data_IF_637194372026
#
_entry.id   IF_637194372026
#
_cell.length_a   1.000
_cell.length_b   1.000
_cell.length_c   1.000
_cell.angle_alpha   90.00
_cell.angle_beta   90.00
_cell.angle_gamma   90.00
#
_symmetry.space_group_name_H-M   'P 1'
#
loop_
_entity.id
_entity.type
_entity.pdbx_description
1 polymer ?
#
# COMPACT_ATOMS: atom_id res chain seq x y z
N UNK A 1 0.16 -7.97 24.71
CA UNK A 1 -1.24 -7.30 24.14
C UNK A 1 -1.92 -6.61 24.16
N UNK A 2 -2.28 -5.37 24.55
CA UNK A 2 -2.68 -4.67 25.08
C UNK A 2 -4.48 -4.47 24.58
N UNK A 3 -5.59 -3.62 25.36
CA UNK A 3 -6.86 -3.77 24.33
C UNK A 3 -6.87 -2.74 23.65
N UNK A 4 -6.05 -1.37 23.83
CA UNK A 4 -5.71 -0.57 22.54
C UNK A 4 -5.37 -1.19 21.32
N UNK A 5 -4.09 -2.17 21.75
CA UNK A 5 -3.82 -2.95 20.31
C UNK A 5 -4.41 -3.39 19.63
N UNK A 6 -5.28 -4.29 20.35
CA UNK A 6 -6.43 -5.27 20.12
C UNK A 6 -7.96 -4.19 18.94
N UNK A 7 -8.44 -3.20 19.79
CA UNK A 7 -8.82 -2.00 19.20
C UNK A 7 -8.16 -1.76 17.35
N UNK A 8 -6.74 -1.46 17.88
CA UNK A 8 -6.51 -0.83 16.30
C UNK A 8 -6.04 -1.64 14.97
N UNK A 9 -5.95 -3.22 15.76
CA UNK A 9 -6.04 -3.87 14.36
C UNK A 9 -7.11 -4.55 14.33
N UNK A 10 -8.23 -4.15 15.04
CA UNK A 10 -9.40 -4.32 14.26
C UNK A 10 -9.81 -3.42 13.18
N UNK A 11 -9.30 -2.10 13.39
CA UNK A 11 -9.29 -0.87 12.01
C UNK A 11 -8.64 -0.80 11.38
N UNK A 12 -7.26 -2.01 11.24
CA UNK A 12 -6.58 -1.92 10.17
C UNK A 12 -6.82 -3.45 9.40
N UNK A 13 -7.81 -4.38 9.74
CA UNK A 13 -8.42 -4.83 9.62
C UNK A 13 -9.60 -4.89 8.45
N UNK A 14 -10.54 -3.72 8.96
CA UNK A 14 -11.40 -3.52 8.35
C UNK A 14 -11.50 -1.86 7.96
N UNK A 15 -9.89 -1.26 7.31
CA UNK A 15 -10.19 0.20 7.22
C UNK A 15 -10.92 0.73 6.48
N UNK A 16 -12.17 -0.07 5.63
CA UNK A 16 -12.79 0.96 4.98
C UNK A 16 -14.46 1.06 6.12
N UNK A 17 -14.46 0.70 6.65
CA UNK A 17 -15.17 0.94 8.06
C UNK A 17 -15.67 1.88 9.19
N UNK A 18 -16.47 2.83 9.52
CA UNK A 18 -16.81 3.35 10.34
C UNK A 18 -16.51 2.83 11.76
N UNK A 19 -17.03 1.83 11.93
CA UNK A 19 -17.89 0.89 13.29
C UNK A 19 -16.02 0.87 14.00
N UNK A 20 -15.31 0.44 13.35
CA UNK A 20 -13.98 0.12 14.63
C UNK A 20 -13.66 0.83 15.25
N UNK A 21 -13.43 2.33 14.32
CA UNK A 21 -12.93 3.49 14.38
C UNK A 21 -13.65 4.24 15.53
N UNK A 22 -14.69 3.99 15.83
CA UNK A 22 -15.88 4.96 16.61
C UNK A 22 -15.78 3.87 17.63
N UNK A 23 -15.60 2.36 17.98
CA UNK A 23 -15.30 1.87 18.68
C UNK A 23 -13.82 2.41 20.05
N UNK A 24 -12.99 2.31 19.03
CA UNK A 24 -11.31 2.89 19.15
C UNK A 24 -11.23 4.94 19.64
N UNK A 25 -12.62 5.02 19.19
CA UNK A 25 -12.54 6.56 19.86
C UNK A 25 -13.13 7.31 20.94
N UNK A 26 -14.42 6.14 21.35
CA UNK A 26 -15.73 5.86 22.43
C UNK A 26 -14.08 4.91 23.66
N UNK A 27 -13.74 4.08 23.57
CA UNK A 27 -12.32 3.97 24.60
C UNK A 27 -11.30 5.24 24.52
N UNK A 28 -11.09 5.81 23.54
CA UNK A 28 -9.71 6.56 23.69
C UNK A 28 -10.54 7.62 25.21
N UNK A 29 -11.55 8.38 24.80
CA UNK A 29 -12.44 9.04 25.58
C UNK A 29 -12.91 8.52 27.26
N UNK A 30 -12.85 7.28 26.99
CA UNK A 30 -12.30 6.27 28.23
C UNK A 30 -10.81 6.73 29.04
N UNK A 31 -10.09 6.56 28.39
CA UNK A 31 -9.12 6.35 28.81
C UNK A 31 -8.13 8.43 29.02
N UNK A 32 -9.44 9.15 28.91
CA UNK A 32 -8.92 10.49 29.12
C UNK A 32 -8.62 11.32 27.91
N UNK A 33 -8.96 10.63 26.73
CA UNK A 33 -8.03 11.11 25.61
C UNK A 33 -9.17 11.73 24.43
N UNK A 34 -10.01 12.55 25.56
CA UNK A 34 -11.24 12.93 24.86
C UNK A 34 -11.01 13.36 23.35
N UNK A 35 -9.92 14.84 22.87
CA UNK A 35 -9.16 14.94 21.92
C UNK A 35 -8.63 14.32 20.54
N UNK A 36 -8.57 13.44 20.72
CA UNK A 36 -7.98 12.39 20.39
C UNK A 36 -9.30 11.31 19.98
N UNK A 37 -10.54 11.50 20.27
CA UNK A 37 -11.87 10.89 20.09
C UNK A 37 -12.96 11.35 19.22
N UNK A 38 -12.24 13.08 19.57
CA UNK A 38 -13.53 14.09 19.31
C UNK A 38 -12.65 14.38 17.99
N UNK A 39 -11.40 13.87 17.64
CA UNK A 39 -10.57 14.65 16.07
C UNK A 39 -11.28 12.94 15.11
N UNK A 40 -10.87 11.95 15.45
CA UNK A 40 -11.45 10.76 15.19
C UNK A 40 -13.13 10.73 14.45
N UNK A 41 -13.58 10.96 15.17
CA UNK A 41 -15.86 11.31 15.02
C UNK A 41 -15.37 12.49 14.47
N UNK A 42 -14.88 13.55 13.96
CA UNK A 42 -14.70 14.96 13.51
C UNK A 42 -14.29 14.29 12.37
N UNK A 43 -12.92 13.87 11.65
CA UNK A 43 -12.96 13.18 10.44
C UNK A 43 -13.58 12.45 9.59
N UNK A 44 -14.62 11.40 10.94
CA UNK A 44 -15.51 10.66 10.22
C UNK A 44 -16.84 10.93 9.59
N UNK A 45 -17.34 12.35 10.30
CA UNK A 45 -18.17 13.22 10.04
C UNK A 45 -17.96 14.09 8.91
N UNK A 46 -16.74 14.54 8.65
CA UNK A 46 -16.32 15.23 7.62
C UNK A 46 -16.29 14.64 6.43
N UNK A 47 -15.89 13.26 6.25
CA UNK A 47 -15.54 12.41 5.18
C UNK A 47 -16.97 12.41 4.50
N UNK A 48 -18.00 12.04 5.57
CA UNK A 48 -19.37 11.79 5.39
C UNK A 48 -20.31 13.06 4.81
N UNK A 49 -19.74 13.88 5.12
CA UNK A 49 -20.55 15.78 4.77
C UNK A 49 -20.05 15.85 3.13
N UNK A 50 -20.82 16.75 2.30
CA UNK A 50 -20.71 17.06 1.41
C UNK A 50 -19.85 18.36 0.92
N UNK A 51 -18.65 18.36 0.09
CA UNK A 51 -17.83 18.84 0.01
C UNK A 51 -18.69 20.56 0.17
N UNK A 52 -17.85 21.41 0.56
CA UNK A 52 -18.18 23.13 0.19
C UNK A 52 -19.30 23.76 1.32
N UNK A 53 -19.92 22.93 1.91
CA UNK A 53 -21.47 22.67 3.04
C UNK A 53 -20.31 24.15 4.22
N UNK A 54 -21.48 24.74 4.81
CA UNK A 54 -20.89 25.12 5.96
C UNK A 54 -20.30 24.19 7.01
N UNK A 55 -21.22 23.52 7.49
CA UNK A 55 -20.74 22.07 8.12
C UNK A 55 -19.20 21.25 7.69
N UNK A 56 -18.87 21.34 6.92
CA UNK A 56 -17.84 20.83 5.77
C UNK A 56 -16.53 21.97 6.48
N UNK A 57 -17.17 23.10 6.22
CA UNK A 57 -15.98 23.89 6.38
C UNK A 57 -15.50 24.29 7.86
N UNK A 58 -16.52 24.01 8.27
CA UNK A 58 -16.38 24.16 10.68
C UNK A 58 -15.62 22.86 10.91
N UNK A 59 -15.88 21.71 10.11
CA UNK A 59 -15.38 20.19 10.06
C UNK A 59 -13.96 20.35 9.80
N UNK A 60 -13.44 20.99 8.87
CA UNK A 60 -12.05 21.33 8.73
C UNK A 60 -11.47 22.27 9.38
N UNK A 61 -12.25 23.31 10.17
CA UNK A 61 -11.62 23.90 10.75
C UNK A 61 -10.92 23.36 12.29
N UNK A 62 -12.32 22.55 12.60
CA UNK A 62 -11.90 21.98 13.97
C UNK A 62 -10.73 21.01 13.91
N UNK A 63 -10.89 20.00 12.71
CA UNK A 63 -9.43 18.98 12.62
C UNK A 63 -8.44 19.93 12.41
N UNK A 64 -8.45 20.57 11.55
CA UNK A 64 -6.98 21.77 11.43
C UNK A 64 -6.38 21.95 12.85
N UNK A 65 -7.73 22.71 13.42
CA UNK A 65 -6.91 23.33 14.94
C UNK A 65 -6.62 22.35 15.65
N UNK A 66 -7.24 20.94 15.62
CA UNK A 66 -6.72 20.02 17.19
C UNK A 66 -5.55 19.26 16.12
N UNK A 67 -5.04 18.87 14.79
CA UNK A 67 -4.10 18.58 14.63
C UNK A 67 -2.88 19.23 14.63
N UNK A 68 -3.13 21.04 14.74
CA UNK A 68 -2.25 22.15 14.78
C UNK A 68 -1.35 21.77 16.43
N UNK A 69 -2.78 21.21 17.06
CA UNK A 69 -2.18 21.05 18.64
C UNK A 69 -1.65 19.99 19.06
N UNK A 70 -1.90 18.71 18.09
CA UNK A 70 -2.01 17.84 18.88
C UNK A 70 -0.86 16.77 18.24
N UNK A 71 -0.51 17.18 16.61
CA UNK A 71 0.13 16.25 15.57
C UNK A 71 0.94 15.81 16.13
N UNK A 72 1.94 16.49 16.74
CA UNK A 72 3.61 16.00 17.41
C UNK A 72 2.98 14.44 18.46
N UNK A 73 2.18 14.79 19.24
CA UNK A 73 1.80 13.65 20.04
C UNK A 73 1.00 12.32 19.78
N UNK A 74 0.08 12.65 18.90
CA UNK A 74 -0.32 11.88 18.03
C UNK A 74 0.65 10.94 16.92
N UNK A 75 1.48 11.66 16.36
CA UNK A 75 2.42 10.95 15.39
C UNK A 75 4.00 10.26 16.14
N UNK A 76 3.94 10.55 17.67
CA UNK A 76 4.50 10.18 18.93
C UNK A 76 3.84 8.59 18.73
N UNK A 77 3.23 8.49 19.13
CA UNK A 77 2.20 7.51 19.42
C UNK A 77 2.65 6.29 18.46
N UNK A 78 2.68 6.61 17.30
CA UNK A 78 2.99 5.60 15.91
C UNK A 78 4.46 5.52 16.03
N UNK A 79 5.46 5.79 16.50
CA UNK A 79 6.66 5.62 16.48
C UNK A 79 7.24 4.16 17.14
N UNK A 80 6.45 3.90 17.80
CA UNK A 80 6.17 1.90 18.36
C UNK A 80 6.35 1.26 17.33
N UNK A 81 6.12 1.81 16.57
CA UNK A 81 5.63 0.81 14.50
C UNK A 81 6.34 1.34 13.70
N UNK A 82 6.59 2.52 13.80
CA UNK A 82 7.26 3.10 12.79
C UNK A 82 8.05 4.30 13.01
N UNK A 83 9.38 4.37 12.29
CA UNK A 83 10.13 6.05 12.45
C UNK A 83 9.87 6.57 11.44
N UNK A 84 8.12 7.16 11.27
CA UNK A 84 8.28 8.21 10.47
C UNK A 84 8.38 9.39 9.83
N UNK A 85 8.81 10.01 8.72
CA UNK A 85 8.83 11.07 8.84
C UNK A 85 7.87 12.18 8.81
N UNK A 86 6.61 12.03 7.95
CA UNK A 86 5.34 12.26 8.35
C UNK A 86 4.51 11.29 8.38
N UNK A 87 3.08 11.83 8.67
CA UNK A 87 1.98 11.00 8.99
C UNK A 87 0.85 12.01 8.66
N UNK A 88 0.12 11.79 7.75
CA UNK A 88 -1.26 12.14 7.29
C UNK A 88 -2.20 10.95 7.91
N UNK A 89 -3.53 12.02 8.59
CA UNK A 89 -4.42 11.20 9.37
C UNK A 89 -5.82 11.08 8.32
N UNK A 90 -6.34 9.68 7.94
CA UNK A 90 -7.15 10.28 7.07
C UNK A 90 -8.40 9.46 7.73
N UNK A 91 -9.91 10.24 8.46
CA UNK A 91 -10.67 9.47 9.48
C UNK A 91 -10.23 9.67 10.98
N UNK A 92 -9.67 10.32 11.30
CA UNK A 92 -8.94 9.84 12.30
C UNK A 92 -7.65 9.24 12.62
N UNK A 93 -7.43 8.21 11.38
CA UNK A 93 -6.20 7.01 11.68
C UNK A 93 -5.11 7.47 10.59
N UNK A 94 -3.99 6.98 10.65
CA UNK A 94 -2.67 7.00 10.40
C UNK A 94 -2.95 6.28 8.98
N UNK A 95 -3.31 6.99 8.05
CA UNK A 95 -3.27 5.97 6.84
C UNK A 95 -2.42 6.15 5.96
N UNK A 96 -2.01 7.74 5.81
CA UNK A 96 -0.97 7.83 5.06
C UNK A 96 0.53 7.82 5.68
N UNK A 97 1.59 7.32 5.36
CA UNK A 97 2.85 7.78 5.80
C UNK A 97 3.60 7.97 4.96
N UNK A 98 4.80 8.51 5.24
CA UNK A 98 6.05 8.90 4.99
C UNK A 98 7.41 8.42 5.57
N UNK A 99 7.96 7.92 5.26
CA UNK A 99 9.40 6.81 5.87
C UNK A 99 10.62 6.66 5.10
N UNK A 100 11.58 6.73 5.40
CA UNK A 100 12.78 6.11 4.94
C UNK A 100 12.82 5.22 4.80
N UNK A 101 12.63 4.10 3.97
CA UNK A 101 12.58 2.36 3.07
C UNK A 101 13.86 1.83 4.79
N UNK A 102 14.81 2.15 5.04
CA UNK A 102 15.62 2.38 6.21
C UNK A 102 14.44 2.06 7.23
N UNK A 103 13.48 3.04 7.79
CA UNK A 103 13.29 2.80 8.58
C UNK A 103 11.71 1.59 8.83
N UNK A 104 11.10 1.45 7.83
CA UNK A 104 10.04 0.13 7.40
C UNK A 104 11.19 -1.06 7.27
N UNK A 105 12.17 -1.23 7.37
CA UNK A 105 12.96 -2.53 7.03
C UNK A 105 12.88 -2.83 8.64
N UNK A 106 13.91 -1.46 9.71
CA UNK A 106 14.38 -1.32 10.83
C UNK A 106 13.34 -1.93 11.89
N UNK A 107 12.04 -1.02 11.53
CA UNK A 107 10.79 -1.46 12.36
C UNK A 107 10.75 -2.71 13.09
N UNK A 108 10.68 -2.87 14.65
CA UNK A 108 10.31 -4.76 14.48
C UNK A 108 8.67 -4.93 14.90
N UNK A 109 7.95 -3.70 14.41
CA UNK A 109 6.59 -3.86 14.59
C UNK A 109 5.99 -3.77 13.22
N UNK A 110 4.84 -4.86 12.93
CA UNK A 110 4.22 -5.29 11.09
C UNK A 110 3.30 -3.71 11.82
N UNK A 111 3.78 -2.88 10.95
CA UNK A 111 3.09 -1.40 10.41
C UNK A 111 1.31 -2.01 9.99
N UNK A 112 1.76 -2.86 8.78
CA UNK A 112 0.26 -3.09 8.30
C UNK A 112 -0.86 -3.80 8.99
N UNK A 113 -0.54 -4.53 9.80
CA UNK A 113 -0.98 -4.92 10.95
C UNK A 113 -1.71 -4.35 12.19
N UNK A 114 -0.70 -3.43 12.80
CA UNK A 114 -0.77 -2.88 13.98
C UNK A 114 -1.50 -1.38 13.52
N UNK A 115 -1.72 -0.70 12.31
CA UNK A 115 -1.79 0.16 11.55
C UNK A 115 -2.63 0.16 10.77
N UNK A 116 -3.82 1.19 10.20
CA UNK A 116 -4.75 1.09 9.20
C UNK A 116 -3.76 2.13 7.83
N UNK A 117 -2.80 1.37 7.51
CA UNK A 117 -1.90 2.73 6.69
C UNK A 117 -2.29 1.76 5.22
N UNK A 118 -3.12 2.69 4.35
CA UNK A 118 -3.08 2.24 2.79
C UNK A 118 -1.78 2.88 2.34
N UNK A 119 -1.44 3.83 2.56
CA UNK A 119 -0.49 4.75 1.73
C UNK A 119 1.19 4.55 2.18
N UNK A 120 2.11 4.19 1.76
CA UNK A 120 3.13 4.32 2.15
C UNK A 120 3.95 5.28 1.02
N UNK A 121 4.71 6.50 1.63
CA UNK A 121 6.06 6.83 0.85
C UNK A 121 7.06 7.05 1.17
N UNK A 122 7.92 6.11 0.08
CA UNK A 122 9.26 6.01 0.39
C UNK A 122 9.87 7.32 -0.15
N UNK A 123 10.99 7.27 0.72
CA UNK A 123 11.73 8.41 0.58
C UNK A 123 13.09 8.12 0.00
N UNK A 124 13.80 6.76 -0.15
CA UNK A 124 15.17 5.89 -0.60
C UNK A 124 14.47 4.41 -0.46
N UNK A 125 15.08 4.23 -1.70
CA UNK A 125 14.48 3.12 -2.83
C UNK A 125 15.16 2.00 -2.81
N UNK A 126 16.48 2.49 -2.70
CA UNK A 126 17.57 1.06 -3.11
C UNK A 126 17.57 0.07 -1.86
N UNK A 127 16.96 0.05 -0.92
CA UNK A 127 16.47 -0.75 0.07
C UNK A 127 15.50 -1.14 0.54
N UNK A 128 14.70 -1.23 -0.48
CA UNK A 128 12.56 -1.24 -0.64
C UNK A 128 12.58 -2.97 -0.37
N UNK A 129 13.90 -3.44 -1.53
CA UNK A 129 13.42 -5.09 -1.26
C UNK A 129 13.78 -5.79 -0.21
N UNK A 130 14.99 -5.18 0.44
CA UNK A 130 15.93 -5.99 1.53
C UNK A 130 14.98 -5.65 2.82
N UNK A 131 14.04 -4.50 2.74
CA UNK A 131 13.06 -4.27 3.73
C UNK A 131 11.65 -5.04 3.45
N UNK A 132 11.42 -5.77 2.44
CA UNK A 132 10.04 -6.58 2.04
C UNK A 132 10.59 -8.18 2.41
N UNK A 133 11.66 -8.77 1.92
CA UNK A 133 12.04 -9.75 2.00
C UNK A 133 12.78 -10.66 3.32
N UNK A 134 12.72 -9.54 3.87
CA UNK A 134 13.25 -10.08 5.72
C UNK A 134 12.39 -10.17 6.40
N UNK A 135 11.40 -9.14 6.15
CA UNK A 135 10.48 -9.06 7.00
C UNK A 135 8.53 -9.94 6.71
N UNK A 136 8.31 -11.12 7.32
CA UNK A 136 7.14 -11.81 7.80
C UNK A 136 5.85 -10.60 7.46
N UNK A 137 6.20 -9.24 7.91
CA UNK A 137 5.31 -7.87 8.12
C UNK A 137 4.81 -7.43 7.09
N UNK A 138 5.49 -8.13 5.60
CA UNK A 138 4.65 -7.67 4.37
C UNK A 138 3.80 -8.77 4.27
N UNK A 139 3.62 -9.79 4.24
CA UNK A 139 3.34 -11.03 4.44
C UNK A 139 1.80 -10.51 4.63
N UNK A 140 1.34 -9.88 5.64
CA UNK A 140 0.06 -8.83 6.09
C UNK A 140 -0.53 -7.72 5.46
N UNK A 141 0.62 -7.13 4.65
CA UNK A 141 0.81 -6.25 3.29
C UNK A 141 0.02 -7.01 2.45
N UNK A 142 0.44 -8.04 2.04
CA UNK A 142 0.20 -8.60 0.70
C UNK A 142 -1.54 -9.04 0.39
N UNK A 143 -2.22 -9.29 1.62
CA UNK A 143 -3.79 -9.19 1.50
C UNK A 143 -4.89 -7.75 1.54
N UNK A 144 -4.12 -6.95 1.79
CA UNK A 144 -4.70 -5.59 1.94
C UNK A 144 -4.12 -4.80 0.40
N UNK A 145 -5.20 -3.55 0.60
CA UNK A 145 -4.86 -2.62 -0.76
C UNK A 145 -4.05 -1.60 -0.10
N UNK A 146 -3.12 -1.64 -0.19
CA UNK A 146 -1.95 -0.78 0.27
C UNK A 146 -0.84 -0.02 -1.35
N UNK A 147 -0.89 0.98 -1.35
CA UNK A 147 -0.25 2.10 -2.35
C UNK A 147 0.95 2.47 -1.81
N UNK A 148 2.38 2.12 -2.45
CA UNK A 148 3.10 2.40 -2.20
C UNK A 148 3.74 3.30 -2.99
N UNK A 149 4.07 5.05 -3.04
CA UNK A 149 4.24 5.83 -3.77
C UNK A 149 6.18 5.69 -3.77
N UNK A 150 6.57 5.43 -4.50
CA UNK A 150 8.25 6.24 -4.49
C UNK A 150 8.52 7.83 -4.69
N UNK A 151 8.89 8.24 -4.09
CA UNK A 151 9.19 9.99 -4.44
C UNK A 151 10.64 9.76 -5.18
N UNK A 152 10.90 10.32 -5.81
CA UNK A 152 12.01 10.80 -6.61
C UNK A 152 11.99 12.00 -6.54
N UNK A 153 13.55 12.36 -6.32
CA UNK A 153 14.26 13.83 -5.57
C UNK A 153 12.96 15.02 -5.93
N UNK A 154 12.97 15.78 -4.72
CA UNK A 154 12.10 16.71 -5.41
C UNK A 154 12.77 17.91 -5.77
N UNK A 155 12.80 18.06 -7.48
CA UNK A 155 13.52 19.38 -7.60
C UNK A 155 13.07 20.85 -6.74
N UNK A 156 14.30 21.63 -6.63
CA UNK A 156 13.80 22.59 -5.94
C UNK A 156 12.87 24.20 -6.93
N UNK A 157 12.51 23.45 -8.26
CA UNK A 157 12.10 24.54 -9.00
C UNK A 157 10.18 23.94 -9.00
N UNK A 158 9.88 23.05 -8.15
CA UNK A 158 8.64 22.77 -8.28
C UNK A 158 8.11 22.48 -9.33
N UNK A 159 8.90 21.76 -10.50
CA UNK A 159 7.98 20.88 -11.36
C UNK A 159 7.62 19.44 -10.93
N UNK A 160 6.77 18.92 -11.12
CA UNK A 160 6.17 17.70 -10.70
C UNK A 160 7.06 16.59 -10.93
N UNK A 161 7.86 16.02 -10.17
CA UNK A 161 8.57 15.15 -9.77
C UNK A 161 8.08 13.37 -10.37
N UNK A 162 8.45 12.81 -11.26
CA UNK A 162 8.13 11.82 -11.75
C UNK A 162 7.64 10.90 -10.57
N UNK A 163 6.59 10.41 -10.01
CA UNK A 163 6.14 9.75 -8.88
C UNK A 163 5.52 8.60 -9.18
N UNK A 164 6.32 7.68 -8.96
CA UNK A 164 5.87 6.23 -9.40
C UNK A 164 5.13 5.66 -8.51
N UNK A 165 3.44 4.95 -8.97
CA UNK A 165 2.88 4.42 -8.06
C UNK A 165 2.65 3.19 -8.29
N UNK A 166 3.05 2.25 -6.96
CA UNK A 166 2.78 0.63 -7.11
C UNK A 166 1.48 0.21 -6.32
N UNK A 167 0.70 -0.15 -6.36
CA UNK A 167 -0.14 -0.62 -6.01
C UNK A 167 -0.04 -1.81 -5.35
N UNK A 168 -0.27 -2.42 -4.32
CA UNK A 168 -0.13 -3.55 -3.97
C UNK A 168 -1.68 -3.89 -3.60
N UNK A 169 -2.28 -5.28 -4.05
CA UNK A 169 -3.64 -5.14 -4.49
C UNK A 169 -4.22 -6.17 -3.78
N UNK A 170 -4.87 -6.56 -3.46
CA UNK A 170 -5.48 -7.93 -1.81
C UNK A 170 -5.77 -8.87 -3.05
N UNK A 171 -5.02 -10.25 -2.06
CA UNK A 171 -5.03 -11.26 -2.94
C UNK A 171 -6.89 -12.11 -2.97
N UNK A 172 -7.66 -11.56 -2.60
CA UNK A 172 -8.63 -12.41 -2.83
C UNK A 172 -9.58 -11.80 -3.55
N UNK A 173 -10.11 -12.29 -4.76
CA UNK A 173 -11.37 -12.12 -5.72
C UNK A 173 -11.91 -10.96 -5.95
N UNK A 174 -12.01 -9.76 -6.17
CA UNK A 174 -12.79 -8.77 -6.28
C UNK A 174 -13.02 -8.93 -8.10
N UNK A 175 -14.52 -8.87 -8.36
CA UNK A 175 -13.99 -9.27 -9.82
C UNK A 175 -13.73 -7.72 -10.19
N UNK A 176 -12.67 -7.29 -11.05
CA UNK A 176 -11.94 -6.29 -11.24
C UNK A 176 -11.73 -4.87 -10.48
N UNK A 177 -11.46 -5.01 -9.52
CA UNK A 177 -11.42 -3.67 -8.61
C UNK A 177 -11.48 -2.15 -9.36
N UNK A 178 -12.05 -1.95 -8.58
CA UNK A 178 -12.65 -0.51 -9.11
C UNK A 178 -11.42 0.10 -9.84
N UNK A 179 -10.13 0.06 -8.93
CA UNK A 179 -9.03 1.03 -9.52
C UNK A 179 -8.32 0.76 -11.29
N UNK A 180 -8.67 -1.17 -11.31
CA UNK A 180 -8.38 -1.53 -12.38
C UNK A 180 -9.32 -0.74 -13.59
N UNK A 181 -10.30 -0.60 -13.17
CA UNK A 181 -11.49 -0.43 -14.14
C UNK A 181 -11.67 0.68 -14.67
N UNK A 182 -10.32 1.50 -14.76
CA UNK A 182 -10.20 2.87 -15.26
C UNK A 182 -9.09 2.79 -16.19
N UNK A 183 -8.36 2.87 -16.47
CA UNK A 183 -7.21 3.58 -17.03
C UNK A 183 -6.37 2.28 -17.74
N UNK A 184 -4.78 2.41 -17.82
CA UNK A 184 -3.86 1.06 -18.41
C UNK A 184 -3.18 0.73 -17.19
N UNK A 185 -3.29 -0.59 -16.91
CA UNK A 185 -2.33 -0.87 -15.85
C UNK A 185 -1.87 -2.29 -16.46
N UNK A 186 -0.28 -2.17 -15.46
CA UNK A 186 0.62 -3.47 -16.20
C UNK A 186 0.84 -4.10 -14.56
N UNK A 187 0.20 -4.99 -14.21
CA UNK A 187 -0.22 -5.97 -12.92
C UNK A 187 0.83 -6.95 -13.26
N UNK A 188 1.41 -7.47 -12.20
CA UNK A 188 2.53 -8.78 -11.44
C UNK A 188 1.91 -9.57 -10.46
N UNK A 189 1.13 -10.74 -11.71
CA UNK A 189 0.75 -11.43 -10.87
C UNK A 189 1.68 -13.12 -10.50
N UNK A 190 1.73 -13.46 -9.08
CA UNK A 190 2.71 -14.41 -8.40
C UNK A 190 2.19 -15.45 -7.35
N UNK A 191 2.41 -16.41 -7.78
CA UNK A 191 1.54 -17.14 -6.46
C UNK A 191 2.94 -16.98 -5.10
N UNK A 192 2.06 -16.63 -4.47
CA UNK A 192 2.84 -16.62 -2.83
C UNK A 192 3.21 -17.70 -2.04
N UNK A 193 2.83 -19.03 -2.44
CA UNK A 193 3.49 -20.47 -2.31
C UNK A 193 4.60 -20.77 -3.20
N UNK A 194 5.07 -19.86 -3.81
CA UNK A 194 6.22 -20.16 -4.55
C UNK A 194 7.61 -18.92 -4.66
N UNK A 195 8.26 -19.54 -3.46
CA UNK A 195 9.56 -19.07 -3.12
C UNK A 195 10.15 -18.21 -4.40
N UNK A 196 10.22 -18.94 -5.81
CA UNK A 196 10.48 -18.24 -6.76
C UNK A 196 9.90 -17.19 -8.04
N UNK A 197 8.60 -17.48 -7.52
CA UNK A 197 7.76 -16.61 -8.20
C UNK A 197 7.97 -15.36 -7.33
N UNK A 198 7.46 -15.58 -5.88
CA UNK A 198 7.73 -14.35 -4.79
C UNK A 198 9.39 -13.52 -5.38
N UNK A 199 10.40 -14.33 -5.40
CA UNK A 199 11.93 -13.75 -5.34
C UNK A 199 12.01 -12.93 -7.16
N UNK A 200 10.91 -13.03 -8.13
CA UNK A 200 10.63 -12.10 -8.80
C UNK A 200 10.06 -10.97 -8.67
N UNK A 201 9.05 -11.06 -8.12
CA UNK A 201 8.26 -9.83 -7.31
C UNK A 201 8.58 -9.07 -6.78
N UNK A 202 9.74 -9.60 -5.93
CA UNK A 202 10.67 -9.27 -5.21
C UNK A 202 11.37 -8.48 -5.78
N UNK A 203 12.16 -8.56 -6.94
CA UNK A 203 13.22 -7.65 -7.97
C UNK A 203 12.87 -6.83 -9.03
N UNK A 204 11.58 -7.10 -9.02
CA UNK A 204 10.69 -5.79 -9.69
C UNK A 204 10.92 -4.89 -9.15
N UNK A 205 10.09 -4.64 -7.70
CA UNK A 205 9.65 -4.06 -6.72
C UNK A 205 11.27 -3.16 -6.27
N UNK A 206 12.32 -4.40 -6.13
CA UNK A 206 13.41 -4.01 -6.20
C UNK A 206 13.89 -2.88 -6.98
N UNK A 207 14.25 -2.95 -8.17
CA UNK A 207 15.36 -3.06 -8.83
C UNK A 207 15.24 -2.59 -10.37
N UNK A 208 13.97 -2.19 -10.80
CA UNK A 208 14.45 -1.21 -12.00
C UNK A 208 14.50 0.14 -12.07
N UNK A 209 15.12 0.72 -12.93
CA UNK A 209 14.95 1.90 -12.89
C UNK A 209 13.64 2.02 -13.55
N UNK A 210 12.90 2.37 -12.82
CA UNK A 210 11.72 2.39 -13.26
C UNK A 210 10.71 3.56 -13.89
N UNK A 211 12.26 4.72 -13.90
CA UNK A 211 12.01 6.04 -14.85
C UNK A 211 12.21 5.22 -16.31
N UNK A 212 13.52 4.44 -16.34
CA UNK A 212 13.52 3.81 -17.76
C UNK A 212 12.32 2.74 -18.27
N UNK A 213 11.80 2.45 -17.40
CA UNK A 213 10.79 1.37 -17.96
C UNK A 213 9.41 2.24 -18.08
N UNK A 214 8.88 3.32 -17.75
CA UNK A 214 8.35 4.27 -18.04
C UNK A 214 8.30 5.53 -18.86
N UNK A 215 9.83 5.76 -18.82
CA UNK A 215 9.93 6.83 -19.99
C UNK A 215 10.52 6.29 -21.66
N UNK A 216 10.86 5.04 -21.70
CA UNK A 216 10.80 4.63 -22.91
C UNK A 216 10.00 3.91 -24.04
N UNK A 217 8.43 3.96 -23.16
CA UNK A 217 7.54 4.31 -23.60
C UNK A 217 7.15 5.22 -23.93
N UNK A 218 5.37 5.68 -24.53
CA UNK A 218 5.22 6.45 -24.51
C UNK A 218 3.50 7.06 -24.07
N UNK A 219 3.69 5.69 -23.20
CA UNK A 219 2.81 5.45 -21.78
C UNK A 219 2.30 5.20 -20.76
N UNK A 220 1.83 6.53 -20.16
CA UNK A 220 2.10 6.32 -18.49
C UNK A 220 1.09 4.81 -18.21
N UNK A 221 1.97 4.21 -17.58
CA UNK A 221 1.16 2.75 -16.96
C UNK A 221 1.22 2.90 -16.04
N UNK A 222 -0.10 2.48 -14.98
CA UNK A 222 -0.13 2.24 -13.76
C UNK A 222 0.75 0.75 -13.07
N UNK A 223 0.94 1.10 -12.37
CA UNK A 223 1.67 -0.46 -12.23
C UNK A 223 0.96 -1.28 -10.60
N UNK A 224 0.70 -2.50 -10.81
CA UNK A 224 0.43 -3.29 -9.29
C UNK A 224 1.07 -4.47 -9.57
N UNK A 225 1.07 -4.62 -8.37
CA UNK A 225 1.75 -6.21 -8.26
C UNK A 225 0.19 -7.10 -6.98
N UNK A 226 0.27 -7.98 -7.31
CA UNK A 226 -0.90 -8.87 -6.85
C UNK A 226 -0.50 -10.51 -6.22
N UNK A 227 -0.91 -10.64 -5.51
CA UNK A 227 -0.20 -12.20 -5.18
C UNK A 227 -1.27 -12.98 -5.12
N UNK A 228 -1.88 -13.81 -5.67
CA UNK A 228 -2.60 -15.28 -5.08
C UNK A 228 -2.19 -16.21 -4.51
N UNK A 229 -3.14 -17.41 -3.86
CA UNK A 229 -2.83 -18.58 -3.17
C UNK A 229 -3.04 -19.52 -3.70
N UNK A 230 -3.99 -19.68 -5.09
CA UNK A 230 -4.58 -20.89 -5.56
C UNK A 230 -4.83 -20.56 -7.01
N UNK A 231 -4.40 -21.43 -7.80
CA UNK A 231 -4.65 -21.48 -9.38
C UNK A 231 -6.12 -20.80 -9.56
N UNK A 232 -7.18 -21.28 -8.79
CA UNK A 232 -8.44 -21.00 -9.15
C UNK A 232 -8.58 -19.39 -8.68
N UNK A 233 -7.83 -19.12 -7.59
CA UNK A 233 -8.16 -17.60 -7.09
C UNK A 233 -7.74 -16.75 -8.54
N UNK A 234 -6.24 -16.76 -9.10
CA UNK A 234 -5.81 -16.61 -10.42
C UNK A 234 -6.81 -16.94 -11.71
N UNK A 235 -7.32 -17.60 -11.97
CA UNK A 235 -8.23 -18.12 -12.77
C UNK A 235 -9.99 -16.98 -12.97
N UNK A 236 -9.83 -16.75 -11.89
CA UNK A 236 -11.03 -15.68 -11.57
C UNK A 236 -10.72 -14.04 -11.96
N UNK A 237 -9.13 -14.10 -12.28
CA UNK A 237 -9.35 -12.57 -12.72
C UNK A 237 -8.59 -12.69 -14.20
N UNK A 238 -7.73 -14.04 -14.93
CA UNK A 238 -7.58 -14.26 -16.33
C UNK A 238 -8.06 -15.32 -16.45
N UNK A 239 -8.42 -15.41 -17.56
CA UNK A 239 -9.12 -17.41 -18.02
C UNK A 239 -7.75 -18.28 -18.89
N UNK A 240 -6.92 -17.59 -19.00
CA UNK A 240 -5.97 -18.29 -19.41
C UNK A 240 -4.30 -18.41 -19.17
N UNK A 241 -4.34 -18.73 -17.34
CA UNK A 241 -3.53 -18.57 -16.63
C UNK A 241 -2.30 -19.97 -17.37
N UNK A 242 -1.08 -19.54 -17.83
CA UNK A 242 0.05 -20.59 -17.60
C UNK A 242 1.18 -20.63 -16.41
N UNK A 243 1.10 -20.98 -15.43
CA UNK A 243 1.31 -21.11 -13.94
C UNK A 243 2.70 -22.26 -14.61
N UNK A 244 2.94 -22.12 -15.48
CA UNK A 244 4.03 -22.73 -16.13
C UNK A 244 5.22 -22.05 -16.50
N UNK A 245 4.87 -20.73 -16.38
CA UNK A 245 6.16 -19.94 -17.26
C UNK A 245 6.73 -18.89 -16.09
N UNK A 246 6.30 -18.97 -14.53
CA UNK A 246 6.53 -18.41 -13.12
C UNK A 246 5.72 -16.66 -12.85
N UNK A 247 5.55 -15.71 -12.77
CA UNK A 247 5.27 -14.89 -12.12
C UNK A 247 5.02 -14.26 -13.63
N UNK A 248 3.22 -13.93 -13.45
CA UNK A 248 2.40 -13.46 -15.11
C UNK A 248 2.49 -11.68 -15.46
N UNK A 249 3.05 -11.59 -15.83
CA UNK A 249 2.42 -9.83 -16.67
C UNK A 249 0.90 -9.91 -17.06
N UNK A 250 0.36 -8.92 -16.80
CA UNK A 250 -0.95 -9.00 -16.94
C UNK A 250 -1.47 -7.37 -17.65
N UNK A 251 -1.48 -7.19 -19.08
CA UNK A 251 -2.18 -5.92 -19.36
C UNK A 251 -3.47 -5.61 -19.23
N UNK A 252 -4.19 -4.84 -18.58
CA UNK A 252 -5.58 -4.31 -18.24
C UNK A 252 -5.60 -2.66 -19.23
N UNK A 253 -6.83 -2.91 -19.86
CA UNK A 253 -7.23 -1.65 -20.28
C UNK A 253 -8.73 -1.31 -19.53
N UNK A 254 -9.20 -0.43 -18.87
CA UNK A 254 -10.39 -0.23 -18.18
C UNK A 254 -10.87 -1.34 -17.65
N UNK A 255 -10.40 -2.00 -16.66
CA UNK A 255 -10.67 -3.09 -16.72
C UNK A 255 -10.84 -4.57 -17.10
N UNK A 256 -10.38 -4.31 -18.57
CA UNK A 256 -10.63 -5.41 -19.19
C UNK A 256 -9.08 -5.98 -19.78
N UNK A 257 -8.67 -7.35 -19.64
CA UNK A 257 -7.73 -8.04 -19.82
C UNK A 257 -6.88 -7.80 -21.09
N UNK A 258 -6.38 -6.91 -21.72
CA UNK A 258 -6.07 -6.87 -23.30
C UNK A 258 -4.57 -7.89 -23.77
N UNK A 259 -4.19 -8.64 -22.74
CA UNK A 259 -2.97 -9.35 -23.19
C UNK A 259 -2.52 -10.49 -22.15
N UNK A 260 -1.82 -11.68 -21.83
CA UNK A 260 -0.57 -11.82 -21.13
C UNK A 260 0.38 -11.63 -22.00
N UNK A 261 1.28 -10.73 -21.31
CA UNK A 261 2.69 -10.18 -21.91
C UNK A 261 3.40 -11.13 -21.80
N UNK A 262 3.83 -12.00 -22.61
CA UNK A 262 4.91 -12.81 -22.78
C UNK A 262 5.84 -12.00 -24.02
N UNK A 263 6.87 -11.55 -22.67
CA UNK A 263 8.02 -11.15 -23.50
C UNK A 263 8.24 -9.37 -23.34
N UNK A 264 7.73 -9.06 -22.55
CA UNK A 264 8.31 -7.61 -21.81
C UNK A 264 9.96 -7.95 -21.68
N UNK A 265 10.77 -7.49 -22.97
CA UNK A 265 12.18 -7.46 -22.81
C UNK A 265 12.26 -6.90 -21.32
N UNK A 266 12.95 -8.07 -20.09
CA UNK A 266 13.40 -8.20 -18.89
C UNK A 266 14.69 -7.64 -19.27
N UNK A 267 15.35 -6.64 -19.47
CA UNK A 267 16.43 -6.16 -19.63
C UNK A 267 17.54 -6.75 -18.34
N UNK A 268 18.10 -7.87 -18.31
CA UNK A 268 19.18 -8.22 -17.75
C UNK A 268 19.22 -9.91 -17.68
N UNK A 269 20.50 -10.38 -18.28
CA UNK A 269 20.72 -11.99 -18.53
C UNK A 269 20.57 -12.67 -17.67
N UNK A 270 19.60 -13.37 -17.78
CA UNK A 270 19.16 -14.63 -17.01
C UNK A 270 20.21 -15.74 -16.89
N UNK A 271 21.39 -15.64 -16.31
CA UNK A 271 22.42 -16.31 -15.77
C UNK A 271 22.18 -17.23 -14.66
N UNK A 272 20.55 -17.95 -15.46
CA UNK A 272 20.75 -19.08 -14.40
C UNK A 272 20.48 -20.14 -15.32
N UNK A 273 21.42 -21.28 -14.87
CA UNK A 273 21.30 -22.68 -15.30
C UNK A 273 20.46 -23.27 -14.96
N UNK A 274 19.49 -24.38 -15.08
CA UNK A 274 19.23 -25.09 -14.72
C UNK A 274 19.21 -25.87 -14.06
N UNK A 275 19.27 -25.94 -12.89
CA UNK A 275 20.02 -27.44 -12.38
C UNK A 275 18.57 -27.88 -12.07
N UNK A 276 18.19 -28.80 -13.14
CA UNK A 276 16.95 -30.32 -12.91
C UNK A 276 17.71 -31.25 -12.14
N UNK A 277 17.98 -30.72 -11.08
CA UNK A 277 17.97 -31.65 -9.69
C UNK A 277 17.63 -31.10 -8.50
N UNK A 278 15.87 -31.07 -8.41
CA UNK A 278 14.92 -31.74 -6.91
C UNK A 278 13.69 -31.64 -7.18
N UNK A 279 12.86 -32.63 -7.99
CA UNK A 279 11.74 -32.72 -7.36
C UNK A 279 10.99 -32.87 -6.24
#
# INVERSE_FOLDING_TARGET
MTDEDALLRAVAVTPDDDLPRLVYADWLEEQGRAARAHFIRAQIELHRTSNGSPTYWRLIGQTAGLLARYRVEWMDECRRYIAAERIDFCRGMPEIVRASTAAVCESESDLFHALPVRELHLTDTEKLWRALATADRFQHALGRRIRIRVLSWESPSGDESESLFVDLLPATPCRLEPELRTGTWLVLAFDITSMHERAIAERFIAGADFDSWVAGDARRWSLAVRPYYTLKDFEGWCRVPDPSEGPQWLWFEDGRPVRHVVGFDIPYEWDFVWDVEYL
#
